data_IF_484250557636
#
_entry.id   IF_484250557636
#
_cell.length_a   1.000
_cell.length_b   1.000
_cell.length_c   1.000
_cell.angle_alpha   90.00
_cell.angle_beta   90.00
_cell.angle_gamma   90.00
#
_symmetry.space_group_name_H-M   'P 1'
#
loop_
_entity.id
_entity.type
_entity.pdbx_description
1 polymer ?
#
# COMPACT_ATOMS: atom_id res chain seq x y z
N UNK A 1 -2.96 -1.03 73.57
CA UNK A 1 -3.64 -2.07 73.04
C UNK A 1 -4.17 -1.49 72.12
N UNK A 2 -4.31 -1.85 70.72
CA UNK A 2 -5.44 -2.13 69.80
C UNK A 2 -4.49 -2.37 68.49
N UNK A 3 -3.78 -3.42 68.45
CA UNK A 3 -3.51 -4.15 66.64
C UNK A 3 -3.79 -3.28 65.09
N UNK A 4 -2.58 -2.85 64.97
CA UNK A 4 -2.76 -3.05 63.11
C UNK A 4 -3.14 -4.03 62.62
N UNK A 5 -4.09 -4.49 61.67
CA UNK A 5 -4.01 -5.38 60.78
C UNK A 5 -3.85 -5.63 59.63
N UNK A 6 -2.69 -6.51 59.42
CA UNK A 6 -1.97 -6.89 57.97
C UNK A 6 -3.23 -7.48 57.20
N UNK A 7 -2.99 -7.48 55.74
CA UNK A 7 -3.74 -7.89 55.13
C UNK A 7 -3.63 -9.05 54.57
N UNK A 8 -4.00 -10.18 54.32
CA UNK A 8 -3.28 -11.58 54.57
C UNK A 8 -3.06 -12.15 52.80
N UNK A 9 -2.44 -12.43 52.57
CA UNK A 9 -2.37 -13.11 50.94
C UNK A 9 -3.09 -14.24 50.44
N UNK A 10 -3.90 -14.26 50.96
CA UNK A 10 -4.98 -15.74 51.19
C UNK A 10 -6.21 -15.82 50.92
N UNK A 11 -6.84 -14.27 50.32
CA UNK A 11 -8.44 -14.56 50.51
C UNK A 11 -8.74 -13.91 49.03
N UNK A 12 -8.01 -14.92 47.99
CA UNK A 12 -8.62 -14.79 46.28
C UNK A 12 -8.93 -15.98 45.68
N UNK A 13 -9.24 -17.43 46.42
CA UNK A 13 -9.38 -18.38 46.11
C UNK A 13 -10.72 -19.08 47.12
N UNK A 14 -11.90 -18.69 46.74
CA UNK A 14 -13.08 -19.25 47.67
C UNK A 14 -14.31 -18.87 47.07
N UNK A 15 -14.31 -18.76 45.92
CA UNK A 15 -15.50 -18.53 45.40
C UNK A 15 -16.06 -18.98 43.61
N UNK A 16 -15.61 -20.35 43.83
CA UNK A 16 -15.88 -21.31 42.80
C UNK A 16 -17.21 -22.19 42.63
N UNK A 17 -17.79 -22.70 41.85
CA UNK A 17 -19.27 -23.48 41.92
C UNK A 17 -20.07 -22.98 42.59
N UNK A 18 -21.38 -22.48 41.02
CA UNK A 18 -22.36 -23.89 40.27
C UNK A 18 -22.69 -23.02 39.26
N UNK A 19 -22.82 -23.40 38.33
CA UNK A 19 -23.69 -24.37 37.25
C UNK A 19 -23.39 -24.57 36.18
N UNK A 20 -23.33 -25.77 35.60
CA UNK A 20 -22.71 -26.89 34.91
C UNK A 20 -23.54 -26.93 33.40
N UNK A 21 -22.63 -27.33 31.94
CA UNK A 21 -22.93 -28.25 31.37
C UNK A 21 -23.88 -27.41 29.78
N UNK A 22 -23.22 -27.10 28.95
CA UNK A 22 -23.42 -27.62 27.32
C UNK A 22 -22.27 -27.47 26.85
N UNK A 23 -21.14 -28.56 26.66
CA UNK A 23 -21.03 -29.30 25.42
C UNK A 23 -19.48 -29.06 24.87
N UNK A 24 -18.98 -29.94 24.89
CA UNK A 24 -17.67 -30.55 24.77
C UNK A 24 -17.84 -30.73 23.24
N UNK A 25 -17.09 -30.22 22.73
CA UNK A 25 -16.18 -31.12 21.01
C UNK A 25 -14.55 -30.29 21.06
N UNK A 26 -13.98 -30.76 22.18
CA UNK A 26 -11.92 -30.21 22.20
C UNK A 26 -11.54 -31.27 20.96
N UNK A 27 -11.37 -30.96 19.68
CA UNK A 27 -10.68 -30.92 18.78
C UNK A 27 -9.53 -31.24 19.06
N UNK A 28 -8.76 -32.26 19.26
CA UNK A 28 -7.29 -32.53 19.89
C UNK A 28 -6.45 -31.43 18.57
N UNK A 29 -5.92 -30.25 18.70
CA UNK A 29 -4.89 -29.57 18.69
C UNK A 29 -3.43 -30.36 18.83
N UNK A 30 -2.17 -30.69 18.09
CA UNK A 30 -0.90 -31.52 18.65
C UNK A 30 -0.56 -30.84 20.01
N UNK A 31 -0.08 -31.11 21.13
CA UNK A 31 0.64 -30.46 22.16
C UNK A 31 1.94 -30.70 21.33
N UNK A 32 2.00 -29.85 21.07
CA UNK A 32 4.06 -29.27 20.85
C UNK A 32 4.21 -27.74 20.02
N UNK A 33 3.69 -27.07 20.54
CA UNK A 33 4.05 -25.40 19.97
C UNK A 33 4.80 -24.93 21.70
N UNK A 34 5.55 -24.74 21.34
CA UNK A 34 6.66 -24.47 22.21
C UNK A 34 5.73 -22.76 22.28
N UNK A 35 5.48 -22.54 23.77
CA UNK A 35 4.84 -21.27 24.33
C UNK A 35 5.82 -20.41 23.65
N UNK A 36 5.23 -19.29 22.88
CA UNK A 36 5.65 -18.19 22.55
C UNK A 36 5.03 -17.63 23.69
N UNK A 37 6.60 -17.12 24.25
CA UNK A 37 6.44 -16.20 25.46
C UNK A 37 5.90 -14.71 25.05
N UNK A 38 4.72 -14.05 25.69
CA UNK A 38 4.51 -13.05 25.13
C UNK A 38 5.49 -12.17 26.48
N UNK A 39 6.67 -11.49 26.04
CA UNK A 39 6.70 -10.77 26.82
C UNK A 39 5.58 -9.14 27.51
N UNK A 40 5.09 -9.14 28.76
CA UNK A 40 4.48 -7.60 28.78
C UNK A 40 5.00 -6.29 28.13
N UNK A 41 4.52 -5.70 27.11
CA UNK A 41 4.61 -4.46 26.29
C UNK A 41 4.83 -5.02 25.04
N UNK A 42 5.35 -6.16 24.63
CA UNK A 42 5.63 -6.05 23.53
C UNK A 42 4.33 -6.33 22.12
N UNK A 43 5.09 -5.22 20.84
CA UNK A 43 4.08 -5.76 19.93
C UNK A 43 4.04 -6.65 19.02
N UNK A 44 3.21 -7.46 18.50
CA UNK A 44 3.49 -8.33 17.85
C UNK A 44 2.74 -8.34 16.37
N UNK A 45 3.72 -8.56 15.26
CA UNK A 45 3.68 -7.85 13.91
C UNK A 45 3.48 -9.06 13.13
N UNK A 46 2.60 -9.30 12.03
CA UNK A 46 3.07 -10.26 10.84
C UNK A 46 3.01 -9.54 9.51
N UNK A 47 3.16 -10.25 8.61
CA UNK A 47 3.77 -9.51 7.39
C UNK A 47 2.30 -10.90 6.21
N UNK A 48 1.92 -10.09 5.58
CA UNK A 48 1.11 -10.46 4.46
C UNK A 48 1.26 -10.49 3.31
N UNK A 49 2.17 -10.92 2.27
CA UNK A 49 2.98 -10.96 0.99
C UNK A 49 4.74 -10.72 1.22
N UNK A 50 5.40 -11.54 1.51
CA UNK A 50 6.75 -11.80 1.66
C UNK A 50 7.34 -11.56 0.56
N UNK A 51 7.01 -10.63 -0.31
CA UNK A 51 7.98 -9.60 -1.37
C UNK A 51 9.21 -8.56 -0.53
N UNK A 52 10.11 -8.50 -1.78
CA UNK A 52 10.99 -7.40 -1.33
C UNK A 52 10.74 -6.23 -0.32
N UNK A 53 9.20 -5.87 -0.72
CA UNK A 53 8.58 -4.56 -0.15
C UNK A 53 8.23 -5.14 1.30
N UNK A 54 7.60 -6.12 1.59
CA UNK A 54 7.61 -7.14 2.62
C UNK A 54 8.65 -6.52 3.39
N UNK A 55 9.33 -7.47 2.96
CA UNK A 55 10.60 -7.59 3.78
C UNK A 55 11.15 -6.56 4.15
N UNK A 56 11.58 -5.09 3.52
CA UNK A 56 11.70 -4.11 3.76
C UNK A 56 10.87 -3.33 4.66
N UNK A 57 9.73 -3.97 4.61
CA UNK A 57 8.45 -3.39 5.64
C UNK A 57 8.73 -4.01 6.86
N UNK A 58 9.16 -5.03 7.20
CA UNK A 58 9.13 -5.61 8.28
C UNK A 58 10.42 -4.96 8.98
N UNK A 59 11.54 -5.11 8.21
CA UNK A 59 12.32 -4.67 9.07
C UNK A 59 12.51 -3.66 9.52
N UNK A 60 11.82 -1.72 8.39
CA UNK A 60 11.45 -0.77 9.30
C UNK A 60 11.02 -0.80 10.48
N UNK A 61 9.18 -1.90 10.90
CA UNK A 61 9.00 -2.39 11.37
C UNK A 61 9.61 -2.58 13.11
N UNK A 62 10.74 -2.83 12.56
CA UNK A 62 11.58 -3.88 13.95
C UNK A 62 12.36 -2.88 14.27
N UNK A 63 12.85 -2.20 13.06
CA UNK A 63 14.02 -0.75 13.58
C UNK A 63 13.39 0.23 14.38
N UNK A 64 11.84 0.45 14.15
CA UNK A 64 11.03 1.33 14.78
C UNK A 64 11.10 1.78 16.29
N UNK A 65 10.74 0.38 16.99
CA UNK A 65 10.58 0.32 18.32
C UNK A 65 11.22 -1.23 18.73
N UNK A 66 12.34 -1.33 20.11
CA UNK A 66 12.64 -2.41 20.48
C UNK A 66 12.30 -3.21 20.79
N UNK A 67 10.31 -3.24 21.15
CA UNK A 67 9.37 -4.11 21.29
C UNK A 67 8.67 -4.54 20.29
N UNK A 68 9.03 -4.61 19.12
CA UNK A 68 8.49 -5.12 17.83
C UNK A 68 8.88 -6.29 17.59
N UNK A 69 8.12 -7.36 17.52
CA UNK A 69 8.48 -9.10 17.16
C UNK A 69 7.63 -9.14 16.03
N UNK A 70 8.35 -10.02 15.10
CA UNK A 70 7.75 -10.62 13.93
C UNK A 70 7.17 -11.58 13.89
N UNK A 71 6.29 -12.26 14.06
CA UNK A 71 5.62 -13.39 15.15
C UNK A 71 4.81 -14.46 13.88
N UNK A 72 4.19 -13.94 12.48
CA UNK A 72 3.93 -14.87 11.95
C UNK A 72 3.94 -14.38 10.16
N UNK A 73 4.24 -14.89 9.26
CA UNK A 73 4.35 -15.02 7.83
C UNK A 73 3.35 -15.12 7.10
N UNK A 74 2.89 -14.79 6.34
CA UNK A 74 1.62 -15.53 4.94
C UNK A 74 2.14 -14.72 3.60
N UNK A 75 2.28 -15.75 2.82
CA UNK A 75 2.10 -15.48 1.29
C UNK A 75 1.83 -16.86 0.24
N UNK A 76 1.07 -16.43 -0.43
CA UNK A 76 0.51 -17.61 -1.40
C UNK A 76 1.79 -18.61 -1.90
N UNK A 77 3.13 -17.89 -2.07
CA UNK A 77 4.20 -18.77 -2.41
C UNK A 77 4.99 -18.74 -1.32
N UNK A 78 5.15 -20.32 -0.91
CA UNK A 78 6.56 -20.37 -0.43
C UNK A 78 7.82 -20.35 -0.11
N UNK A 79 8.11 -20.14 -1.60
CA UNK A 79 9.65 -19.57 -1.99
C UNK A 79 9.58 -18.30 -1.34
N UNK A 80 8.38 -17.47 -1.74
CA UNK A 80 8.22 -16.10 -1.30
C UNK A 80 8.95 -15.94 0.49
N UNK A 81 7.67 -16.93 1.21
CA UNK A 81 7.96 -16.43 2.56
C UNK A 81 9.30 -16.99 3.23
N UNK A 82 9.94 -17.73 2.47
CA UNK A 82 11.33 -18.36 2.94
C UNK A 82 12.36 -17.31 2.51
N UNK A 83 12.40 -16.79 1.42
CA UNK A 83 13.40 -16.19 1.05
C UNK A 83 13.57 -15.09 2.10
N UNK A 84 11.93 -14.22 2.67
CA UNK A 84 12.20 -13.07 2.98
C UNK A 84 12.68 -13.31 4.62
N UNK A 85 12.09 -14.62 5.01
CA UNK A 85 12.45 -15.12 6.69
C UNK A 85 14.42 -15.19 6.18
N UNK A 86 15.19 -15.30 5.45
CA UNK A 86 16.29 -15.74 5.17
C UNK A 86 16.99 -14.17 5.35
N UNK A 87 16.14 -13.45 4.30
CA UNK A 87 17.05 -12.18 4.03
C UNK A 87 16.85 -11.19 5.66
N UNK A 88 15.78 -11.64 6.13
CA UNK A 88 15.55 -11.19 7.70
C UNK A 88 16.94 -11.53 9.08
N UNK A 89 16.82 -13.13 8.62
CA UNK A 89 17.67 -13.71 9.36
C UNK A 89 19.09 -13.07 9.43
N UNK A 90 19.33 -12.80 8.23
CA UNK A 90 21.02 -12.46 7.87
C UNK A 90 21.21 -10.94 8.16
N UNK A 91 20.23 -10.18 8.01
CA UNK A 91 19.74 -8.95 8.45
C UNK A 91 20.07 -8.82 10.07
N UNK A 92 19.24 -9.69 10.61
CA UNK A 92 19.17 -9.66 12.31
C UNK A 92 19.91 -11.04 13.29
N UNK A 93 20.98 -11.50 13.23
CA UNK A 93 21.38 -12.92 13.02
C UNK A 93 21.03 -12.61 14.98
N UNK A 94 20.64 -13.62 15.03
CA UNK A 94 20.20 -14.69 16.43
C UNK A 94 19.23 -13.45 17.32
N UNK A 95 18.55 -12.62 16.59
CA UNK A 95 17.87 -11.56 16.70
C UNK A 95 16.56 -12.54 17.67
N UNK A 96 16.03 -11.82 19.54
CA UNK A 96 15.04 -12.05 19.72
C UNK A 96 13.47 -11.34 18.35
N UNK A 97 13.87 -10.75 17.89
CA UNK A 97 12.50 -10.15 17.30
C UNK A 97 12.37 -10.67 16.27
N UNK A 98 12.82 -11.96 15.48
CA UNK A 98 12.56 -12.81 14.66
C UNK A 98 12.18 -14.05 15.24
N UNK A 99 10.67 -13.84 15.74
CA UNK A 99 10.35 -14.94 16.69
C UNK A 99 8.97 -16.14 15.68
N UNK A 100 10.21 -16.46 14.09
CA UNK A 100 8.91 -17.52 12.81
C UNK A 100 9.64 -18.60 13.51
N UNK A 101 8.24 -19.63 13.74
CA UNK A 101 8.99 -21.33 13.49
C UNK A 101 8.11 -21.37 12.06
N UNK A 102 8.37 -22.90 11.61
CA UNK A 102 7.65 -23.35 10.51
C UNK A 102 6.49 -23.63 10.57
N UNK A 103 5.40 -23.55 11.63
CA UNK A 103 4.36 -23.87 11.97
C UNK A 103 3.53 -21.82 11.86
N UNK A 104 4.33 -20.89 12.19
CA UNK A 104 3.73 -19.54 11.56
C UNK A 104 4.49 -18.99 10.45
N UNK A 105 4.54 -20.14 9.49
CA UNK A 105 4.70 -19.55 8.41
C UNK A 105 3.37 -20.31 7.33
N UNK A 106 2.80 -19.42 7.00
CA UNK A 106 1.63 -20.03 6.50
C UNK A 106 1.55 -19.86 4.69
N UNK A 107 0.99 -20.66 3.97
CA UNK A 107 1.07 -20.66 2.77
C UNK A 107 -0.52 -20.92 1.94
N UNK A 108 -0.88 -19.96 0.90
CA UNK A 108 -1.98 -20.23 -0.03
C UNK A 108 -2.75 -19.10 -0.13
N UNK A 109 -4.13 -18.88 -0.39
CA UNK A 109 -4.68 -18.17 -0.64
C UNK A 109 -5.60 -17.73 0.44
N UNK A 110 -5.70 -18.55 1.08
CA UNK A 110 -6.14 -17.92 2.42
C UNK A 110 -5.35 -17.79 4.29
N UNK A 111 -4.14 -17.96 3.69
CA UNK A 111 -2.78 -18.18 4.45
C UNK A 111 -2.97 -16.62 5.33
N UNK A 112 -3.37 -15.35 4.92
CA UNK A 112 -3.24 -14.12 5.42
C UNK A 112 -4.15 -14.23 6.60
N UNK A 113 -5.32 -14.79 6.81
CA UNK A 113 -6.30 -15.39 8.05
C UNK A 113 -5.32 -15.39 9.36
N UNK A 114 -4.59 -16.43 9.17
CA UNK A 114 -3.75 -17.20 10.27
C UNK A 114 -3.00 -16.18 10.71
N UNK A 115 -1.99 -15.61 9.50
CA UNK A 115 -0.86 -14.59 9.90
C UNK A 115 -1.55 -13.39 10.80
N UNK A 116 -2.70 -12.87 10.65
CA UNK A 116 -3.55 -11.82 10.73
C UNK A 116 -3.89 -12.14 12.57
N UNK A 117 -4.41 -12.96 12.30
CA UNK A 117 -4.85 -13.41 13.88
C UNK A 117 -3.78 -13.51 14.90
N UNK A 118 -2.74 -14.07 14.43
CA UNK A 118 -1.50 -14.02 15.50
C UNK A 118 -0.93 -12.34 16.02
N UNK A 119 -1.38 -11.26 15.07
CA UNK A 119 -0.59 -10.55 15.27
C UNK A 119 -1.47 -8.71 15.82
N UNK A 120 -0.66 -8.07 16.80
CA UNK A 120 -1.25 -6.38 17.14
C UNK A 120 -1.44 -5.90 15.74
N UNK A 121 -0.30 -5.58 14.68
CA UNK A 121 0.24 -5.11 13.62
C UNK A 121 0.08 -5.86 12.64
N UNK A 122 -0.70 -5.59 11.21
CA UNK A 122 -0.51 -6.52 10.13
C UNK A 122 0.41 -5.53 9.09
N UNK A 123 1.33 -5.81 8.39
CA UNK A 123 2.10 -5.62 7.22
C UNK A 123 1.17 -6.14 5.92
N UNK A 124 0.90 -5.17 5.68
CA UNK A 124 0.01 -5.80 4.27
C UNK A 124 0.92 -5.47 2.66
N UNK A 125 1.51 -6.18 2.21
CA UNK A 125 2.18 -6.11 1.13
C UNK A 125 1.97 -6.98 -0.12
N UNK A 126 1.04 -7.56 -0.46
CA UNK A 126 0.67 -8.17 -1.19
C UNK A 126 0.87 -7.42 -2.68
N UNK A 127 0.49 -8.09 -4.03
CA UNK A 127 -0.35 -7.22 -5.09
C UNK A 127 -1.82 -6.50 -4.71
N UNK A 128 -1.67 -5.32 -5.19
CA UNK A 128 -3.28 -4.51 -5.28
C UNK A 128 -4.58 -5.26 -4.88
N UNK A 129 -4.88 -6.47 -5.68
CA UNK A 129 -6.14 -7.04 -6.17
C UNK A 129 -6.80 -7.13 -4.67
N UNK A 130 -5.99 -7.57 -3.71
CA UNK A 130 -5.97 -8.39 -2.41
C UNK A 130 -6.11 -7.57 -1.14
N UNK A 131 -5.65 -6.59 -1.13
CA UNK A 131 -5.39 -5.44 -0.14
C UNK A 131 -6.62 -5.29 0.21
N UNK A 132 -7.73 -4.80 -0.65
CA UNK A 132 -9.34 -4.29 -0.07
C UNK A 132 -9.93 -5.66 0.71
N UNK A 133 -9.35 -7.05 0.41
CA UNK A 133 -9.75 -8.12 1.27
C UNK A 133 -9.00 -8.17 2.84
N UNK A 134 -7.91 -8.34 2.51
CA UNK A 134 -6.68 -8.41 3.62
C UNK A 134 -7.35 -7.20 4.61
N UNK A 135 -7.09 -6.04 3.94
CA UNK A 135 -7.75 -5.19 5.12
C UNK A 135 -8.39 -5.53 5.60
N UNK A 136 -9.98 -5.51 4.92
CA UNK A 136 -11.39 -5.88 6.02
C UNK A 136 -11.41 -6.76 7.14
N UNK A 137 -10.27 -8.01 6.90
CA UNK A 137 -9.79 -9.11 7.47
C UNK A 137 -9.68 -8.67 8.82
N UNK A 138 -8.22 -7.79 8.22
CA UNK A 138 -7.63 -7.06 9.20
C UNK A 138 -8.23 -6.09 10.87
N UNK A 139 -9.33 -5.37 10.28
CA UNK A 139 -9.89 -3.96 10.77
C UNK A 139 -11.07 -4.76 11.17
N UNK A 140 -11.83 -6.29 11.00
CA UNK A 140 -12.60 -7.43 11.89
C UNK A 140 -12.07 -7.55 13.15
N UNK A 141 -10.71 -8.01 12.66
CA UNK A 141 -10.15 -8.68 13.94
C UNK A 141 -8.98 -7.88 14.60
N UNK A 142 -9.54 -6.23 14.82
CA UNK A 142 -8.90 -5.42 16.01
C UNK A 142 -7.89 -5.12 15.78
N UNK A 143 -7.47 -5.08 14.62
CA UNK A 143 -5.51 -5.33 14.38
C UNK A 143 -5.38 -3.19 13.97
N UNK A 144 -4.07 -3.47 14.28
CA UNK A 144 -3.48 -2.14 13.53
C UNK A 144 -2.75 -2.39 11.94
N UNK A 145 -2.33 -1.46 11.61
CA UNK A 145 -2.43 -2.09 9.47
C UNK A 145 -1.41 -0.65 9.17
N UNK A 146 -0.56 -1.03 8.52
CA UNK A 146 0.51 -0.66 7.74
C UNK A 146 0.07 -1.27 6.33
N UNK A 147 0.04 -0.81 5.05
CA UNK A 147 -0.71 -1.39 3.88
C UNK A 147 0.19 -0.53 2.58
N UNK A 148 0.39 -1.24 1.72
CA UNK A 148 1.51 -0.59 1.06
C UNK A 148 0.62 -0.14 -0.03
N UNK A 149 0.74 1.16 -0.39
CA UNK A 149 0.03 1.62 -1.73
C UNK A 149 0.37 0.79 -3.27
N UNK A 150 -0.56 0.97 -4.22
CA UNK A 150 -1.65 1.47 -4.26
C UNK A 150 -2.85 0.78 -3.29
N UNK A 151 -3.88 1.26 -2.46
CA UNK A 151 -4.83 0.58 -2.01
C UNK A 151 -6.00 -0.23 -2.43
N UNK A 152 -5.91 -0.34 -4.11
CA UNK A 152 -7.14 -1.19 -5.17
C UNK A 152 -6.53 -1.08 -5.93
N UNK A 153 -7.09 -1.77 -7.24
CA UNK A 153 -7.08 -1.72 -9.11
C UNK A 153 -8.33 -1.61 -9.26
N UNK A 154 -9.13 -1.19 -8.60
CA UNK A 154 -10.55 -1.53 -9.35
C UNK A 154 -11.65 -0.14 -8.74
N UNK A 155 -12.78 0.20 -8.68
CA UNK A 155 -13.90 1.15 -8.48
C UNK A 155 -14.37 -0.15 -7.37
N UNK A 156 -14.73 -1.41 -7.10
CA UNK A 156 -15.30 -2.15 -6.47
C UNK A 156 -14.23 -2.39 -5.30
N UNK A 157 -13.12 -2.44 -5.24
CA UNK A 157 -12.05 -2.16 -4.45
C UNK A 157 -11.57 -0.58 -3.58
N UNK A 158 -11.90 0.36 -4.15
CA UNK A 158 -12.06 1.52 -3.80
C UNK A 158 -13.03 1.39 -2.74
N UNK A 159 -14.08 1.60 -2.96
CA UNK A 159 -15.33 1.66 -2.34
C UNK A 159 -15.50 0.77 -1.48
N UNK A 160 -14.94 -0.25 -0.82
CA UNK A 160 -14.14 -1.05 0.01
C UNK A 160 -13.69 -0.66 1.02
N UNK A 161 -12.37 -0.41 0.24
CA UNK A 161 -11.40 0.66 0.86
C UNK A 161 -11.60 1.60 2.16
N UNK A 162 -12.70 2.61 1.43
CA UNK A 162 -13.48 3.41 1.46
C UNK A 162 -14.56 3.17 3.51
N UNK A 163 -15.35 1.95 3.03
CA UNK A 163 -16.34 1.72 3.72
C UNK A 163 -15.36 0.78 5.09
N UNK A 164 -14.33 0.25 4.71
CA UNK A 164 -13.80 -0.71 5.59
C UNK A 164 -12.39 0.71 6.45
N UNK A 165 -12.28 1.79 5.67
CA UNK A 165 -11.63 2.68 6.44
C UNK A 165 -12.19 3.45 7.66
N UNK A 166 -13.70 3.64 7.16
CA UNK A 166 -14.73 3.93 7.93
C UNK A 166 -14.43 3.55 9.68
N UNK A 167 -14.73 2.21 9.33
CA UNK A 167 -14.66 1.23 10.76
C UNK A 167 -13.80 1.07 11.16
N UNK A 168 -12.29 1.13 10.91
CA UNK A 168 -10.94 1.15 11.17
C UNK A 168 -11.12 2.73 12.19
N UNK A 169 -11.60 3.55 11.78
CA UNK A 169 -11.61 4.88 12.10
C UNK A 169 -12.43 5.13 13.54
N UNK A 170 -13.80 4.13 13.56
CA UNK A 170 -14.37 3.78 14.38
C UNK A 170 -14.07 3.24 15.61
N UNK A 171 -13.46 1.91 15.11
CA UNK A 171 -12.69 1.21 16.32
C UNK A 171 -11.38 1.74 16.82
N UNK A 172 -11.08 3.09 16.48
CA UNK A 172 -9.89 4.17 16.76
C UNK A 172 -7.98 3.01 16.51
N UNK A 173 -8.19 2.38 15.63
CA UNK A 173 -7.68 1.61 14.64
C UNK A 173 -6.47 2.81 13.91
N UNK A 174 -4.83 2.72 14.71
CA UNK A 174 -3.77 3.07 13.69
C UNK A 174 -4.06 2.48 12.23
N UNK A 175 -4.20 2.77 10.72
CA UNK A 175 -3.63 2.80 9.53
C UNK A 175 -2.94 3.57 8.87
N UNK A 176 -1.78 3.23 8.89
CA UNK A 176 -0.48 3.83 7.41
C UNK A 176 -1.10 3.33 6.33
N UNK A 177 -1.07 3.96 5.01
CA UNK A 177 -0.63 4.02 3.70
C UNK A 177 0.66 3.91 3.43
N UNK A 178 1.60 3.55 2.79
CA UNK A 178 2.61 3.79 2.15
C UNK A 178 2.82 4.32 1.12
N UNK A 179 2.11 5.52 1.25
CA UNK A 179 2.32 7.16 0.44
C UNK A 179 3.40 7.74 1.34
N UNK A 180 4.75 7.34 1.08
CA UNK A 180 5.84 7.57 2.26
C UNK A 180 6.05 9.27 1.94
N UNK A 181 6.06 10.29 0.87
CA UNK A 181 6.11 11.37 0.72
C UNK A 181 5.31 11.95 1.46
N UNK A 182 4.23 11.33 2.41
CA UNK A 182 3.65 12.57 3.54
C UNK A 182 4.76 12.39 4.61
N UNK A 183 5.24 11.38 4.97
CA UNK A 183 6.81 11.25 5.97
C UNK A 183 7.70 11.89 5.41
N UNK A 184 8.13 12.57 4.37
CA UNK A 184 9.66 12.79 3.83
C UNK A 184 9.37 14.79 4.21
N UNK A 185 10.62 14.92 4.69
CA UNK A 185 10.46 16.10 5.56
C UNK A 185 10.73 17.14 4.39
N UNK A 186 11.17 17.22 2.96
CA UNK A 186 11.24 18.05 1.76
C UNK A 186 9.77 18.12 1.95
N UNK A 187 8.83 17.52 1.41
CA UNK A 187 7.45 17.41 0.85
C UNK A 187 7.03 18.54 1.88
N UNK A 188 6.74 17.49 3.65
CA UNK A 188 6.28 18.29 4.48
C UNK A 188 6.35 19.93 4.70
N UNK A 189 7.53 19.81 4.48
CA UNK A 189 8.12 21.82 4.55
C UNK A 189 7.58 22.80 3.58
N UNK A 190 7.45 21.89 2.16
CA UNK A 190 7.28 22.87 0.99
C UNK A 190 5.97 22.84 1.42
N UNK A 191 4.67 21.58 1.51
CA UNK A 191 3.60 21.56 1.66
C UNK A 191 3.07 22.26 3.13
N UNK A 192 3.59 22.98 4.23
CA UNK A 192 3.60 24.45 4.73
C UNK A 192 4.08 25.59 4.83
N UNK A 193 4.64 25.67 3.41
CA UNK A 193 4.88 26.63 2.78
C UNK A 193 4.11 27.25 2.26
N UNK A 194 3.90 26.14 1.24
CA UNK A 194 2.09 26.56 0.40
C UNK A 194 1.05 26.79 1.36
N UNK A 195 0.77 26.40 1.94
CA UNK A 195 -0.30 27.14 3.02
C UNK A 195 -0.08 28.03 3.83
N UNK A 196 1.31 28.69 3.89
CA UNK A 196 1.23 29.77 3.85
C UNK A 196 1.13 30.97 3.22
N UNK A 197 0.90 30.27 2.10
CA UNK A 197 0.60 31.00 0.93
C UNK A 197 2.04 31.79 -0.01
N UNK A 198 2.93 31.10 0.26
CA UNK A 198 4.45 30.90 -0.39
C UNK A 198 4.89 31.37 -2.17
N UNK A 199 4.05 30.96 -2.36
CA UNK A 199 3.36 30.98 -4.06
C UNK A 199 2.04 31.00 -4.50
N UNK A 200 1.43 31.68 -3.85
CA UNK A 200 0.08 31.95 -3.58
C UNK A 200 -0.97 30.60 -3.90
N UNK A 201 -2.11 30.73 -4.72
CA UNK A 201 -2.93 29.54 -5.73
C UNK A 201 -2.12 28.40 -6.57
N UNK A 202 -2.30 27.31 -6.53
CA UNK A 202 -1.47 26.76 -7.56
C UNK A 202 -2.28 26.57 -8.90
N UNK A 203 -1.91 26.98 -9.88
CA UNK A 203 -2.54 27.07 -11.13
C UNK A 203 -2.39 25.96 -12.34
N UNK A 204 -1.39 25.65 -12.32
CA UNK A 204 -1.50 24.42 -13.05
C UNK A 204 0.44 23.40 -12.22
N UNK A 205 0.49 22.67 -12.88
CA UNK A 205 1.71 21.57 -12.43
C UNK A 205 2.10 20.07 -13.75
N UNK A 206 3.31 19.97 -13.25
CA UNK A 206 3.27 18.42 -14.06
C UNK A 206 4.16 17.35 -13.12
N UNK A 207 3.66 16.12 -12.75
CA UNK A 207 4.23 14.88 -12.26
C UNK A 207 4.64 14.42 -13.14
N UNK A 208 5.68 13.48 -12.72
CA UNK A 208 6.41 12.34 -13.36
C UNK A 208 6.67 11.20 -12.75
N UNK A 209 6.75 9.99 -13.76
CA UNK A 209 7.22 8.45 -13.38
C UNK A 209 7.65 7.93 -14.95
N UNK A 210 8.79 8.62 -14.97
CA UNK A 210 9.71 8.34 -15.68
C UNK A 210 10.70 7.41 -16.22
N UNK A 211 10.59 6.08 -16.42
CA UNK A 211 11.69 4.99 -15.88
C UNK A 211 11.79 3.95 -17.33
N UNK A 212 12.95 3.19 -16.62
CA UNK A 212 12.98 2.18 -17.84
C UNK A 212 12.06 0.86 -17.98
N UNK A 213 10.96 0.77 -16.91
CA UNK A 213 10.23 -0.12 -16.72
C UNK A 213 10.69 -1.14 -15.37
N UNK A 214 9.95 -2.31 -15.39
CA UNK A 214 10.26 -3.27 -14.31
C UNK A 214 10.97 -4.68 -14.83
N UNK A 215 10.67 -5.82 -14.05
CA UNK A 215 11.66 -7.00 -14.62
C UNK A 215 10.45 -7.99 -15.12
N UNK A 216 10.59 -8.95 -15.86
CA UNK A 216 10.12 -10.10 -16.15
C UNK A 216 10.71 -11.52 -16.03
N UNK A 217 9.43 -12.19 -15.35
CA UNK A 217 10.00 -13.47 -15.26
C UNK A 217 9.44 -14.19 -15.99
N UNK A 218 10.81 -15.14 -16.62
CA UNK A 218 10.13 -15.97 -17.42
C UNK A 218 9.43 -16.79 -17.68
N UNK A 219 8.27 -17.32 -18.10
CA UNK A 219 7.26 -18.73 -18.19
C UNK A 219 8.29 -19.69 -17.46
N UNK A 220 7.71 -20.13 -16.68
CA UNK A 220 8.43 -21.70 -16.35
C UNK A 220 7.22 -22.99 -17.55
N UNK A 221 7.64 -24.11 -16.98
CA UNK A 221 7.29 -25.60 -17.80
C UNK A 221 6.28 -25.40 -16.79
N UNK A 222 4.79 -26.39 -17.10
CA UNK A 222 4.14 -26.62 -16.70
C UNK A 222 3.04 -25.53 -15.43
N UNK A 223 3.64 -24.17 -15.92
CA UNK A 223 2.78 -22.73 -14.94
C UNK A 223 1.63 -22.54 -15.31
N UNK A 224 1.06 -22.73 -14.09
CA UNK A 224 -0.71 -22.02 -14.94
C UNK A 224 -0.06 -20.70 -15.46
N UNK A 225 -1.79 -20.37 -15.57
CA UNK A 225 -1.77 -19.51 -16.46
C UNK A 225 -1.69 -18.21 -15.16
N UNK A 226 -3.17 -18.75 -13.84
CA UNK A 226 -3.07 -18.02 -12.79
C UNK A 226 -1.59 -17.71 -12.12
N UNK A 227 -1.03 -18.58 -11.92
CA UNK A 227 0.39 -18.84 -11.05
C UNK A 227 1.23 -17.65 -11.97
N UNK A 228 1.21 -17.96 -13.53
CA UNK A 228 2.62 -17.02 -14.10
C UNK A 228 1.77 -15.17 -14.05
N UNK A 229 0.13 -14.92 -14.08
CA UNK A 229 0.19 -13.62 -13.74
C UNK A 229 0.41 -13.05 -11.98
N UNK A 230 0.21 -13.76 -10.83
CA UNK A 230 0.81 -13.91 -9.83
C UNK A 230 2.48 -13.59 -9.62
N UNK A 231 2.72 -14.16 -10.02
CA UNK A 231 4.30 -13.97 -10.42
C UNK A 231 4.84 -12.61 -11.18
N UNK A 232 3.75 -12.88 -12.54
CA UNK A 232 4.48 -11.27 -13.48
C UNK A 232 3.25 -10.50 -12.98
N UNK A 233 3.13 -9.80 -11.83
CA UNK A 233 1.69 -9.08 -11.55
C UNK A 233 1.60 -7.77 -12.10
N UNK A 234 2.77 -7.04 -12.09
CA UNK A 234 3.04 -5.58 -12.92
C UNK A 234 2.19 -5.72 -14.05
N UNK A 235 2.42 -7.03 -14.87
CA UNK A 235 1.79 -6.64 -15.97
C UNK A 235 0.31 -6.66 -16.36
N UNK A 236 -0.65 -7.41 -15.09
CA UNK A 236 -2.21 -7.62 -15.32
C UNK A 236 -2.85 -6.36 -14.57
N UNK A 237 -3.89 -5.78 -14.87
CA UNK A 237 -4.56 -4.66 -14.15
C UNK A 237 -5.41 -5.09 -13.66
N UNK A 238 -5.89 -6.83 -13.15
CA UNK A 238 -6.57 -7.15 -12.01
C UNK A 238 -5.34 -7.01 -10.82
N UNK A 239 -4.22 -7.22 -11.22
CA UNK A 239 -3.69 -7.83 -9.76
C UNK A 239 -2.62 -5.95 -9.36
N UNK A 240 -2.24 -5.23 -10.56
CA UNK A 240 -1.36 -4.39 -10.06
C UNK A 240 -2.08 -2.93 -10.56
N UNK A 241 -3.05 -2.87 -11.25
CA UNK A 241 -3.91 -1.43 -12.20
C UNK A 241 -2.76 -1.15 -13.11
N UNK A 242 -2.00 -1.26 -13.45
CA UNK A 242 -1.11 -0.83 -14.55
C UNK A 242 -0.16 0.26 -13.61
N UNK A 243 0.86 0.64 -14.15
CA UNK A 243 1.93 1.65 -13.28
C UNK A 243 2.16 2.96 -13.28
N UNK A 244 0.56 3.29 -13.61
CA UNK A 244 0.14 5.02 -13.57
C UNK A 244 -0.35 4.38 -12.37
N UNK A 245 -0.99 3.60 -11.97
CA UNK A 245 -2.12 2.93 -10.76
C UNK A 245 -0.50 2.42 -9.52
N UNK A 246 0.42 2.05 -9.71
CA UNK A 246 1.07 1.05 -8.90
C UNK A 246 2.32 2.35 -8.67
N UNK A 247 2.81 2.52 -9.45
CA UNK A 247 3.86 3.26 -9.10
C UNK A 247 3.92 4.93 -9.24
N UNK A 248 3.05 5.60 -10.31
CA UNK A 248 2.55 6.85 -10.42
C UNK A 248 1.97 7.73 -9.29
N UNK A 249 1.05 6.88 -8.57
CA UNK A 249 0.53 7.57 -7.91
C UNK A 249 1.10 7.78 -6.56
N UNK A 250 2.29 7.64 -6.43
CA UNK A 250 3.06 9.03 -5.68
C UNK A 250 2.93 10.17 -5.92
N UNK A 251 3.12 10.68 -7.27
CA UNK A 251 3.11 11.68 -7.73
C UNK A 251 1.97 12.26 -8.02
N UNK A 252 0.67 11.43 -8.26
CA UNK A 252 -0.26 11.91 -8.43
C UNK A 252 -1.13 12.33 -7.25
N UNK A 253 -0.53 11.22 -5.99
CA UNK A 253 -0.98 11.54 -4.60
C UNK A 253 -0.09 13.33 -4.14
N UNK A 254 0.93 13.53 -4.66
CA UNK A 254 1.40 14.75 -4.16
C UNK A 254 0.61 16.39 -4.90
N UNK A 255 -0.24 15.85 -5.79
CA UNK A 255 -0.79 17.11 -6.47
C UNK A 255 -2.13 17.29 -6.09
N UNK A 256 -2.32 16.00 -5.75
CA UNK A 256 -4.04 15.78 -4.61
C UNK A 256 -3.77 17.00 -3.32
N UNK A 257 -2.59 16.36 -2.69
CA UNK A 257 -2.24 16.60 -1.72
C UNK A 257 -2.11 18.34 -1.84
N UNK A 258 -1.47 18.99 -2.30
CA UNK A 258 -0.61 19.99 -2.51
C UNK A 258 -2.08 21.29 -3.07
N UNK A 259 -2.56 20.89 -3.68
CA UNK A 259 -3.94 21.11 -3.82
C UNK A 259 -5.23 21.42 -2.64
N UNK A 260 -4.90 20.16 -2.09
CA UNK A 260 -6.34 19.81 -0.90
C UNK A 260 -7.56 19.39 -1.59
N UNK A 261 -7.30 18.56 -2.62
CA UNK A 261 -8.74 18.21 -3.10
C UNK A 261 -8.04 17.07 -4.07
N UNK A 262 -9.04 16.23 -4.59
CA UNK A 262 -8.95 15.38 -5.78
C UNK A 262 -9.60 16.09 -7.13
N UNK A 263 -9.28 15.66 -8.32
CA UNK A 263 -9.75 15.91 -9.80
C UNK A 263 -11.20 15.78 -9.90
N UNK A 264 -11.34 16.57 -10.02
CA UNK A 264 -13.22 16.39 -11.06
C UNK A 264 -13.74 15.51 -11.90
N UNK A 265 -12.05 15.44 -13.20
CA UNK A 265 -11.88 14.54 -14.52
C UNK A 265 -10.71 14.58 -14.44
N UNK A 266 -10.76 13.58 -15.20
CA UNK A 266 -9.16 13.30 -16.12
C UNK A 266 -9.64 12.95 -17.85
N UNK A 267 -8.15 13.67 -18.63
CA UNK A 267 -8.38 12.77 -19.76
C UNK A 267 -6.94 13.29 -20.13
N UNK A 268 -6.83 12.10 -21.32
CA UNK A 268 -5.38 11.56 -21.66
C UNK A 268 -5.35 10.74 -23.21
N UNK A 269 -4.05 10.59 -23.01
CA UNK A 269 -3.44 9.53 -24.37
C UNK A 269 -2.71 8.53 -23.59
N UNK A 270 -2.32 7.19 -24.20
CA UNK A 270 -1.04 6.22 -23.77
C UNK A 270 -1.73 5.23 -24.71
N UNK A 271 -0.77 4.21 -24.25
CA UNK A 271 -0.45 2.81 -25.42
C UNK A 271 0.50 2.01 -25.01
N UNK A 272 0.77 1.46 -25.67
CA UNK A 272 2.45 0.45 -25.85
C UNK A 272 3.01 0.89 -27.01
N UNK A 273 4.02 0.55 -27.00
CA UNK A 273 5.13 0.45 -28.30
C UNK A 273 6.21 -0.28 -28.12
N UNK A 274 6.71 -0.57 -26.92
CA UNK A 274 7.77 -1.49 -26.36
C UNK A 274 7.15 -2.81 -25.90
N UNK A 275 6.09 -1.97 -25.13
CA UNK A 275 5.44 -4.17 -24.26
C UNK A 275 4.24 -5.09 -25.77
N UNK A 276 5.15 -5.62 -26.57
CA UNK A 276 4.41 -6.14 -27.31
C UNK A 276 4.65 -7.46 -27.42
N UNK A 277 5.48 -7.79 -26.88
CA UNK A 277 5.44 -9.43 -26.68
C UNK A 277 4.90 -10.12 -25.83
N UNK A 278 4.47 -11.40 -25.19
CA UNK A 278 3.71 -12.53 -24.27
C UNK A 278 4.25 -11.93 -23.18
N UNK A 279 5.04 -11.57 -22.68
CA UNK A 279 5.56 -11.38 -21.72
C UNK A 279 5.02 -10.05 -20.98
N UNK A 280 4.16 -9.29 -21.65
CA UNK A 280 4.29 -8.03 -20.79
C UNK A 280 2.68 -7.23 -20.97
N UNK A 281 1.79 -8.94 -20.69
CA UNK A 281 0.46 -8.81 -20.05
C UNK A 281 -0.58 -7.43 -20.38
N UNK A 282 -1.15 -7.06 -20.30
CA UNK A 282 -2.62 -5.90 -20.67
C UNK A 282 -2.04 -4.84 -20.59
N UNK A 283 -1.05 -4.36 -19.75
CA UNK A 283 -0.89 -2.83 -19.44
C UNK A 283 -0.09 -2.17 -20.65
N UNK A 284 -0.56 -0.71 -19.91
CA UNK A 284 0.21 0.30 -21.25
C UNK A 284 1.63 0.60 -20.68
N UNK A 285 2.68 0.89 -21.83
CA UNK A 285 4.14 1.52 -21.41
C UNK A 285 3.81 2.97 -21.06
N UNK A 286 3.00 3.64 -21.06
CA UNK A 286 3.22 4.91 -20.99
C UNK A 286 2.07 5.50 -21.41
N UNK A 287 1.30 6.70 -20.34
CA UNK A 287 0.45 7.64 -19.66
C UNK A 287 0.78 8.79 -20.08
N UNK A 288 0.10 9.65 -20.60
CA UNK A 288 -0.35 10.93 -20.09
C UNK A 288 -1.83 11.45 -20.17
N UNK A 289 -2.21 11.99 -18.79
CA UNK A 289 -2.73 12.28 -18.35
C UNK A 289 -3.13 14.14 -17.86
N UNK A 290 -4.21 14.79 -18.37
CA UNK A 290 -4.77 16.06 -17.60
C UNK A 290 -5.29 15.75 -16.68
N UNK A 291 -5.14 15.75 -15.47
CA UNK A 291 -5.92 16.34 -14.20
C UNK A 291 -6.76 18.23 -14.02
N UNK A 292 -8.27 17.55 -14.46
CA UNK A 292 -8.74 18.63 -13.87
C UNK A 292 -9.20 19.30 -12.56
N UNK A 293 -9.18 20.26 -11.78
CA UNK A 293 -8.89 20.22 -10.48
C UNK A 293 -10.14 21.21 -10.07
N UNK A 294 -11.21 21.59 -8.77
CA UNK A 294 -12.14 22.26 -8.89
C UNK A 294 -11.91 23.76 -9.13
N UNK A 295 -11.06 24.89 -9.23
CA UNK A 295 -10.38 25.97 -9.62
C UNK A 295 -10.20 26.13 -10.53
N UNK A 296 -10.52 25.39 -11.46
CA UNK A 296 -9.57 24.94 -13.01
C UNK A 296 -8.21 24.89 -13.09
N UNK A 297 -7.44 24.27 -12.06
CA UNK A 297 -6.44 24.02 -12.40
C UNK A 297 -6.41 22.74 -13.06
N UNK A 298 -5.13 22.58 -13.86
CA UNK A 298 -4.75 21.64 -14.74
C UNK A 298 -3.27 21.23 -14.53
N UNK A 299 -2.86 19.29 -14.07
CA UNK A 299 -1.84 18.94 -14.19
C UNK A 299 -1.62 17.98 -15.20
N UNK A 300 -0.38 18.14 -15.27
CA UNK A 300 0.04 17.23 -16.49
C UNK A 300 0.57 16.53 -15.71
N UNK A 301 0.06 14.23 -16.06
CA UNK A 301 0.71 14.17 -15.19
C UNK A 301 1.11 12.96 -16.56
N UNK A 302 2.63 12.62 -16.40
CA UNK A 302 3.32 11.30 -16.85
C UNK A 302 3.82 10.19 -16.73
N UNK A 303 3.58 9.14 -17.13
CA UNK A 303 4.42 7.99 -16.69
C UNK A 303 4.92 7.14 -17.87
N UNK A 304 6.00 6.42 -17.73
CA UNK A 304 6.30 5.51 -18.89
C UNK A 304 7.64 4.89 -18.65
N UNK A 305 7.56 3.25 -19.33
CA UNK A 305 8.16 2.66 -19.11
C UNK A 305 8.94 2.32 -20.45
N UNK A 306 10.00 3.17 -20.98
CA UNK A 306 11.26 2.82 -21.90
C UNK A 306 12.05 2.74 -21.89
N UNK A 307 13.21 1.85 -22.09
CA UNK A 307 14.52 1.69 -21.22
C UNK A 307 15.16 2.72 -22.37
N UNK A 308 16.55 3.23 -21.97
CA UNK A 308 17.33 4.15 -22.90
C UNK A 308 16.48 5.61 -23.13
N UNK A 309 15.37 5.87 -22.56
CA UNK A 309 14.94 7.08 -22.54
C UNK A 309 15.54 7.60 -21.37
N UNK A 310 14.88 9.65 -21.05
CA UNK A 310 14.90 10.19 -19.71
C UNK A 310 14.37 9.83 -19.16
N UNK A 311 15.12 9.52 -17.83
CA UNK A 311 14.29 9.07 -16.74
C UNK A 311 14.07 10.18 -15.31
N UNK A 312 12.56 10.61 -15.24
CA UNK A 312 12.32 11.29 -14.62
C UNK A 312 11.15 11.14 -13.52
N UNK A 313 11.29 11.15 -11.92
CA UNK A 313 10.49 11.07 -11.11
C UNK A 313 10.65 12.43 -10.10
N UNK A 314 9.43 13.33 -10.20
CA UNK A 314 9.76 14.87 -10.24
C UNK A 314 7.93 15.30 -10.05
N UNK A 315 7.68 16.55 -9.50
CA UNK A 315 6.72 17.06 -9.26
C UNK A 315 7.29 18.50 -9.06
N UNK A 316 6.40 19.37 -10.43
CA UNK A 316 6.66 20.85 -10.60
C UNK A 316 5.16 21.41 -10.41
N UNK A 317 5.40 22.71 -9.71
CA UNK A 317 3.77 23.67 -9.71
C UNK A 317 4.35 24.89 -10.00
N UNK A 318 3.33 25.87 -10.80
CA UNK A 318 2.87 26.68 -10.88
C UNK A 318 2.28 27.71 -10.22
N UNK A 319 2.60 28.49 -9.36
CA UNK A 319 1.78 29.48 -8.19
C UNK A 319 1.55 30.94 -8.91
N UNK A 320 0.22 31.09 -8.69
CA UNK A 320 0.24 32.94 -9.00
C UNK A 320 1.31 33.89 -8.44
N UNK A 321 2.40 33.16 -7.33
CA UNK A 321 3.09 33.96 -6.92
C UNK A 321 4.51 33.02 -7.17
N UNK A 322 5.01 32.30 -7.47
CA UNK A 322 6.06 31.42 -7.46
C UNK A 322 5.63 30.22 -7.97
N UNK A 323 7.15 29.42 -7.67
CA UNK A 323 7.22 28.13 -8.59
C UNK A 323 7.48 27.21 -7.97
N UNK A 324 7.44 25.88 -7.55
CA UNK A 324 7.84 24.45 -6.50
C UNK A 324 8.24 23.51 -7.71
N UNK A 325 9.83 22.93 -7.45
CA UNK A 325 10.25 21.20 -8.02
C UNK A 325 10.63 21.03 -6.47
N UNK A 326 9.91 19.71 -6.65
CA UNK A 326 9.99 18.20 -5.99
C UNK A 326 10.83 16.98 -6.52
N UNK A 327 11.79 16.37 -5.78
CA UNK A 327 11.38 14.38 -6.19
C UNK A 327 11.80 14.09 -4.70
N UNK A 328 11.83 12.35 -4.81
CA UNK A 328 11.87 11.65 -4.11
C UNK A 328 13.39 11.46 -3.29
N UNK A 329 14.53 12.15 -3.73
CA UNK A 329 16.00 12.49 -3.36
C UNK A 329 16.23 13.60 -2.81
N UNK A 330 14.95 13.87 -1.68
CA UNK A 330 14.98 14.96 -0.62
C UNK A 330 15.18 16.58 -1.47
N UNK A 331 14.59 16.30 -2.89
CA UNK A 331 14.78 17.81 -3.71
C UNK A 331 14.03 18.35 -3.10
N UNK A 332 13.81 20.21 -2.81
CA UNK A 332 12.69 21.16 -2.64
C UNK A 332 13.20 22.30 -2.73
N UNK A 333 12.64 22.74 -3.58
CA UNK A 333 13.28 24.31 -3.96
C UNK A 333 11.61 24.86 -4.86
N UNK A 334 11.60 26.10 -4.16
CA UNK A 334 10.78 27.52 -4.45
C UNK A 334 11.73 28.78 -4.82
N UNK A 335 11.09 29.01 -5.80
CA UNK A 335 11.17 30.30 -6.71
C UNK A 335 9.98 31.05 -6.32
N UNK A 336 10.06 32.79 -6.67
CA UNK A 336 9.39 33.73 -6.62
C UNK A 336 8.89 34.03 -8.30
N UNK A 337 7.75 34.67 -8.67
CA UNK A 337 7.96 35.64 -10.00
C UNK A 337 9.25 35.82 -10.48
N UNK A 338 10.25 35.80 -9.58
CA UNK A 338 11.67 36.98 -10.33
C UNK A 338 13.02 35.97 -10.77
N UNK A 339 12.14 34.44 -10.22
CA UNK A 339 12.89 32.96 -10.41
C UNK A 339 14.35 33.81 -9.13
N UNK A 340 13.62 34.32 -8.83
CA UNK A 340 15.06 34.25 -7.25
C UNK A 340 14.53 33.08 -6.46
N UNK A 341 15.14 31.79 -5.89
CA UNK A 341 14.95 30.73 -4.83
C UNK A 341 14.90 31.58 -3.40
N UNK A 342 13.59 31.44 -2.91
CA UNK A 342 13.57 31.81 -1.71
C UNK A 342 13.09 30.53 -0.30
N UNK A 343 13.16 29.28 -0.85
CA UNK A 343 13.85 28.26 0.08
C UNK A 343 14.03 27.19 -1.04
N UNK A 344 15.12 26.75 -0.23
CA UNK A 344 15.89 25.56 -0.51
C UNK A 344 15.95 24.65 0.67
N UNK A 345 15.56 23.14 0.37
CA UNK A 345 15.24 22.40 1.62
C UNK A 345 17.14 21.62 1.50
N UNK A 346 17.26 21.40 2.34
CA UNK A 346 18.64 21.01 2.78
C UNK A 346 18.18 19.42 3.31
N UNK A 347 18.35 17.97 2.37
CA UNK A 347 18.02 16.65 3.28
C UNK A 347 19.38 16.11 3.21
N UNK A 348 20.68 16.67 3.48
CA UNK A 348 21.61 15.63 4.04
C UNK A 348 21.16 14.57 5.21
N UNK A 349 20.83 15.30 6.30
CA UNK A 349 20.08 14.42 7.35
C UNK A 349 18.64 14.25 7.40
N UNK A 350 18.25 13.87 6.42
CA UNK A 350 16.79 13.50 6.44
C UNK A 350 17.04 12.48 6.78
N UNK A 351 15.81 11.31 7.53
CA UNK A 351 15.15 10.30 7.83
C UNK A 351 15.30 9.09 6.49
N UNK A 352 15.49 8.23 6.36
CA UNK A 352 14.77 7.44 5.08
C UNK A 352 12.92 7.52 5.31
N UNK A 353 11.91 8.21 4.45
CA UNK A 353 11.02 8.39 4.82
C UNK A 353 9.70 6.84 4.96
N UNK A 354 10.96 5.81 4.67
CA UNK A 354 9.73 4.71 4.21
C UNK A 354 10.17 4.17 6.17
N UNK A 355 11.38 4.43 6.93
CA UNK A 355 11.75 4.04 7.64
C UNK A 355 10.65 5.20 9.02
N UNK A 356 10.06 6.33 8.54
CA UNK A 356 9.64 7.78 9.68
C UNK A 356 8.56 6.90 9.23
N UNK A 357 7.32 6.80 8.25
CA UNK A 357 5.96 6.07 8.56
C UNK A 357 5.65 4.91 9.58
N UNK A 358 6.75 4.30 9.95
CA UNK A 358 7.09 3.39 10.15
C UNK A 358 7.03 3.47 12.02
N UNK A 359 8.19 4.39 11.97
CA UNK A 359 8.57 5.23 13.03
C UNK A 359 6.95 5.96 14.11
N UNK A 360 6.35 6.61 13.24
CA UNK A 360 5.19 7.39 13.34
C UNK A 360 4.64 6.04 13.72
N UNK A 361 3.69 5.53 13.48
CA UNK A 361 2.90 4.34 13.06
C UNK A 361 3.39 3.28 14.76
N UNK A 362 4.55 3.45 15.07
CA UNK A 362 4.67 2.59 15.66
C UNK A 362 4.88 2.94 17.25
N UNK A 363 5.44 4.87 17.38
CA UNK A 363 5.06 5.65 18.46
C UNK A 363 3.75 5.79 18.64
N UNK A 364 3.02 5.70 17.62
CA UNK A 364 1.05 5.44 18.22
C UNK A 364 0.78 4.58 19.26
N UNK A 365 0.98 3.56 18.59
CA UNK A 365 0.70 2.35 18.92
C UNK A 365 1.19 2.17 20.33
N UNK A 366 2.14 2.18 20.63
CA UNK A 366 3.15 2.00 22.21
C UNK A 366 2.69 2.82 23.18
N UNK A 367 2.13 4.25 22.30
CA UNK A 367 1.29 5.22 23.53
C UNK A 367 -0.14 4.86 23.93
N UNK A 368 -0.43 4.10 23.20
CA UNK A 368 -2.06 4.02 22.90
C UNK A 368 -3.15 5.01 22.50
N UNK A 369 -2.44 5.69 21.10
CA UNK A 369 -2.85 6.89 21.08
C UNK A 369 -3.22 6.66 19.42
N UNK A 370 -5.02 7.22 18.95
CA UNK A 370 -5.15 6.99 17.66
C UNK A 370 -4.31 8.35 17.17
N UNK A 371 -3.89 8.39 15.93
CA UNK A 371 -3.51 9.17 15.48
C UNK A 371 -3.31 9.07 13.76
N UNK A 372 -3.34 7.96 13.40
CA UNK A 372 -3.22 7.44 11.98
C UNK A 372 -4.24 6.99 11.63
N UNK A 373 -5.05 8.05 10.02
CA UNK A 373 -5.89 7.40 9.37
C UNK A 373 -5.85 7.67 7.92
N UNK A 374 -5.02 6.84 7.46
CA UNK A 374 -4.51 7.40 6.12
C UNK A 374 -5.15 6.81 4.89
N UNK A 375 -6.48 5.90 5.48
CA UNK A 375 -7.25 5.34 4.53
C UNK A 375 -7.77 6.48 3.48
N UNK A 376 -8.43 7.13 3.57
CA UNK A 376 -8.91 8.40 2.63
C UNK A 376 -8.09 8.85 1.69
N UNK A 377 -6.86 9.30 2.33
CA UNK A 377 -5.80 9.53 1.32
C UNK A 377 -5.55 8.99 0.53
N UNK A 378 -5.19 7.38 0.87
CA UNK A 378 -5.14 5.97 -0.04
C UNK A 378 -5.42 5.74 -0.62
N UNK A 379 -7.08 6.05 -0.59
CA UNK A 379 -8.41 5.63 -1.28
C UNK A 379 -8.61 6.57 -2.13
N UNK A 380 -8.52 8.05 -2.34
CA UNK A 380 -8.28 9.45 -3.02
C UNK A 380 -7.33 9.07 -4.05
N UNK A 381 -6.22 9.02 -3.44
CA UNK A 381 -4.93 8.90 -4.33
C UNK A 381 -4.79 7.45 -5.25
N UNK A 382 -5.32 6.85 -5.19
CA UNK A 382 -5.55 5.25 -5.59
C UNK A 382 -6.39 5.31 -6.69
N UNK A 383 -7.74 6.05 -6.43
CA UNK A 383 -8.72 6.13 -7.45
C UNK A 383 -8.74 7.36 -8.58
N UNK A 384 -7.86 8.34 -7.71
CA UNK A 384 -7.13 9.47 -9.33
C UNK A 384 -6.13 8.93 -10.23
N UNK A 385 -5.26 7.92 -9.40
CA UNK A 385 -4.86 6.93 -10.68
C UNK A 385 -5.34 6.21 -11.63
N UNK A 386 -6.78 5.52 -10.87
CA UNK A 386 -7.36 4.50 -11.56
C UNK A 386 -8.12 5.45 -12.89
N UNK A 387 -8.61 6.62 -12.16
CA UNK A 387 -9.37 7.62 -12.82
C UNK A 387 -8.46 7.88 -14.33
N UNK A 388 -7.39 8.24 -14.55
CA UNK A 388 -6.12 8.34 -15.34
C UNK A 388 -5.94 7.55 -16.42
N UNK A 389 -6.00 6.17 -15.80
CA UNK A 389 -5.68 4.91 -16.52
C UNK A 389 -7.10 5.17 -17.03
N UNK A 390 -8.29 5.14 -16.44
CA UNK A 390 -9.57 4.89 -17.40
C UNK A 390 -9.73 5.78 -18.48
N UNK A 391 -9.35 6.69 -18.41
CA UNK A 391 -9.08 8.11 -19.72
C UNK A 391 -8.21 7.51 -20.53
N UNK A 392 -6.81 7.20 -20.26
CA UNK A 392 -6.06 7.17 -21.34
C UNK A 392 -6.60 5.61 -21.99
N UNK A 393 -7.10 4.71 -20.95
CA UNK A 393 -7.58 3.44 -22.19
C UNK A 393 -8.71 3.46 -22.51
N UNK A 394 -9.93 4.41 -22.45
CA UNK A 394 -10.71 4.65 -22.95
C UNK A 394 -10.77 6.03 -24.38
N UNK A 395 -9.78 6.80 -23.81
CA UNK A 395 -9.60 7.69 -24.84
C UNK A 395 -10.51 9.18 -24.73
N UNK A 396 -11.05 9.08 -23.53
CA UNK A 396 -12.28 9.77 -23.26
C UNK A 396 -12.04 10.47 -22.08
N UNK A 397 -12.62 12.08 -22.13
CA UNK A 397 -12.85 12.58 -20.83
C UNK A 397 -13.83 11.74 -19.73
N UNK A 398 -13.68 11.29 -18.64
CA UNK A 398 -14.38 10.44 -17.37
C UNK A 398 -14.37 11.48 -16.06
N UNK A 399 -15.29 11.89 -15.72
CA UNK A 399 -16.03 12.77 -14.26
C UNK A 399 -15.20 11.48 -13.19
N UNK A 400 -14.55 12.12 -11.72
CA UNK A 400 -14.89 11.44 -10.69
C UNK A 400 -15.82 10.72 -10.20
N UNK A 401 -17.06 11.49 -10.81
CA UNK A 401 -18.38 11.43 -10.21
C UNK A 401 -18.99 10.30 -11.00
N UNK A 402 -18.87 9.93 -12.11
CA UNK A 402 -18.71 9.02 -13.29
C UNK A 402 -18.44 7.88 -12.82
N UNK A 403 -17.45 8.03 -12.81
CA UNK A 403 -15.77 6.43 -12.14
C UNK A 403 -16.32 5.90 -10.59
N UNK A 404 -16.66 6.85 -9.91
CA UNK A 404 -16.99 6.25 -8.81
C UNK A 404 -18.28 5.71 -8.35
N UNK A 405 -19.05 5.70 -9.78
CA UNK A 405 -20.53 5.01 -10.41
C UNK A 405 -20.24 3.59 -10.91
N UNK A 406 -19.40 4.15 -11.81
CA UNK A 406 -19.31 2.53 -12.50
C UNK A 406 -19.56 1.25 -12.17
N UNK A 407 -19.43 -0.06 -12.51
CA UNK A 407 -19.43 -1.35 -11.80
C UNK A 407 -18.18 -2.12 -12.85
N UNK A 408 -16.93 -1.35 -12.04
CA UNK A 408 -15.86 -1.44 -12.29
C UNK A 408 -15.19 -2.37 -11.51
N UNK A 409 -15.09 -3.82 -11.31
CA UNK A 409 -14.31 -4.59 -10.75
C UNK A 409 -13.67 -5.83 -11.79
N UNK A 410 -12.34 -6.03 -11.62
CA UNK A 410 -11.67 -6.46 -12.28
C UNK A 410 -11.21 -7.67 -11.09
N UNK A 411 -10.90 -7.85 -9.78
CA UNK A 411 -10.32 -8.55 -9.09
C UNK A 411 -11.59 -10.18 -9.18
N UNK A 412 -11.23 -11.14 -9.68
CA UNK A 412 -11.62 -12.09 -8.99
C UNK A 412 -12.08 -12.78 -8.08
N UNK A 413 -12.75 -13.73 -7.06
CA UNK A 413 -12.63 -14.94 -5.94
C UNK A 413 -12.00 -15.57 -6.62
N UNK A 414 -10.77 -15.67 -5.84
CA UNK A 414 -10.23 -16.97 -6.23
C UNK A 414 -9.68 -17.74 -4.76
N UNK A 415 -9.29 -18.83 -5.00
CA UNK A 415 -9.66 -20.20 -3.82
C UNK A 415 -8.09 -20.92 -3.76
N UNK A 416 -7.90 -20.79 -5.08
CA UNK A 416 -6.97 -22.28 -5.58
C UNK A 416 -5.78 -21.44 -6.65
N UNK A 417 -5.04 -22.06 -6.89
CA UNK A 417 -3.63 -21.65 -8.16
C UNK A 417 -4.69 -22.63 -9.48
N UNK A 418 -5.69 -23.71 -9.30
CA UNK A 418 -6.67 -24.25 -9.96
C UNK A 418 -7.63 -23.85 -10.70
N UNK A 419 -7.62 -22.28 -10.36
CA UNK A 419 -9.07 -21.87 -10.79
C UNK A 419 -8.25 -20.72 -12.13
N UNK A 420 -9.39 -20.42 -13.00
CA UNK A 420 -9.02 -20.16 -13.61
C UNK A 420 -9.00 -18.65 -13.86
N UNK A 421 -7.16 -18.39 -14.57
CA UNK A 421 -6.84 -16.80 -14.47
C UNK A 421 -8.17 -15.85 -15.04
N UNK A 422 -8.20 -14.81 -14.62
CA UNK A 422 -9.09 -13.52 -15.31
C UNK A 422 -8.78 -13.00 -16.36
N UNK A 423 -7.24 -13.26 -17.04
CA UNK A 423 -7.32 -12.77 -18.58
C UNK A 423 -6.50 -14.42 -19.15
N UNK A 424 -6.64 -14.08 -20.03
CA UNK A 424 -6.48 -15.20 -20.70
C UNK A 424 -5.73 -14.74 -22.05
N UNK A 425 -4.49 -15.09 -22.39
CA UNK A 425 -3.70 -15.20 -23.71
C UNK A 425 -4.67 -15.64 -25.06
N UNK A 426 -4.64 -15.18 -26.08
CA UNK A 426 -4.91 -15.89 -27.28
C UNK A 426 -3.63 -17.38 -28.00
N UNK A 427 -4.19 -17.58 -28.84
CA UNK A 427 -3.82 -19.17 -29.39
C UNK A 427 -1.77 -18.63 -29.79
N UNK A 428 -1.71 -17.58 -29.73
CA UNK A 428 -0.13 -16.36 -29.77
C UNK A 428 0.83 -16.61 -28.57
N UNK A 429 0.09 -16.53 -27.53
CA UNK A 429 0.16 -16.14 -26.12
C UNK A 429 0.33 -15.07 -25.84
N UNK A 430 -0.97 -13.53 -26.52
CA UNK A 430 -1.03 -12.68 -26.15
C UNK A 430 -2.23 -12.24 -25.61
N UNK A 431 -1.77 -10.83 -24.47
CA UNK A 431 -3.01 -10.87 -24.11
C UNK A 431 -3.75 -9.85 -24.81
N UNK A 432 -5.52 -10.18 -24.04
CA UNK A 432 -6.17 -8.26 -24.94
C UNK A 432 -5.68 -7.03 -24.05
N UNK A 433 -5.43 -6.09 -24.61
CA UNK A 433 -5.01 -4.93 -24.54
C UNK A 433 -6.06 -3.77 -25.19
N UNK A 434 -5.83 -2.51 -23.70
CA UNK A 434 -6.99 -1.56 -23.89
C UNK A 434 -6.71 -1.26 -25.51
N UNK A 435 -8.27 -0.41 -25.96
CA UNK A 435 -7.65 0.47 -27.01
C UNK A 435 -8.17 1.33 -27.18
N UNK A 436 -7.87 2.49 -26.91
CA UNK A 436 -8.61 4.03 -27.26
C UNK A 436 -9.27 4.01 -28.23
N UNK A 437 -10.87 4.76 -27.61
CA UNK A 437 -11.54 4.23 -28.41
C UNK A 437 -12.65 3.52 -28.34
N UNK A 438 -12.15 2.48 -28.10
CA UNK A 438 -13.30 0.64 -28.21
C UNK A 438 -13.48 0.76 -26.35
N UNK A 439 -12.24 0.60 -25.39
CA UNK A 439 -12.62 -0.01 -24.30
C UNK A 439 -13.24 1.30 -23.56
N UNK A 440 -14.27 0.53 -22.99
CA UNK A 440 -15.61 1.57 -22.32
C UNK A 440 -15.29 0.74 -21.04
N UNK A 441 -15.73 1.43 -20.65
CA UNK A 441 -15.80 1.10 -18.59
C UNK A 441 -17.60 1.74 -18.48
N UNK A 442 -18.57 0.83 -18.15
CA UNK A 442 -20.04 0.68 -17.79
C UNK A 442 -20.14 0.63 -16.73
#
# INVERSE_FOLDING_TARGET
MKNKKTIDRRSFIEHSAKITAAGFMLSSLPANSKKLFSIEGEIKIAVVGCGGRGTGAVSQALEADPDVRLVAMADAFKDRADDCLQSLNEKYPNSDKINITQETIFTGFDAYKNAIDMADVVILTTPPAFRPMHFEYAINQNKHVFMEKPVATDVAGIRKIIKVGKEAKRKKLNVVVGLQRHYQKNYKSVKSLIDRGKIGKIISGQVYWNSGGVWVRPREKDQTELEYQMRNWYYFNWLCGDHIVEQHIHNIDVANWFIGSTPLSAQGMGGREVRNGKDHGQIFDHHFVEFTYPEGQVIASQCRHQKGCMNRVEEVFQGSRGSITLNSGHYGVIKNKRNKIVYNHDGEKDINPYQQEHNELFAAIKSGEYRMNDTSRGAEATMTAILGRMATYSGKVITWNEAMEMDHNLVPELHSFNDTAPVLPNSKGEYPVPIPGITNYR
#
